data_IF_167933048441
#
_entry.id   IF_167933048441
#
_cell.length_a   1.000
_cell.length_b   1.000
_cell.length_c   1.000
_cell.angle_alpha   90.00
_cell.angle_beta   90.00
_cell.angle_gamma   90.00
#
_symmetry.space_group_name_H-M   'P 1'
#
loop_
_entity.id
_entity.type
_entity.pdbx_description
1 polymer ?
#
# COMPACT_ATOMS: atom_id res chain seq x y z
N UNK A 1 -6.00 1.53 -9.34
CA UNK A 1 -6.49 1.95 -7.34
C UNK A 1 -6.26 2.65 -7.10
N UNK A 2 -7.12 2.98 -6.21
CA UNK A 2 -7.61 4.41 -5.38
C UNK A 2 -7.34 4.41 -4.02
N UNK A 3 -6.54 5.21 -3.74
CA UNK A 3 -6.18 5.67 -2.12
C UNK A 3 -6.65 7.01 -1.50
N UNK A 4 -7.36 6.70 -0.38
CA UNK A 4 -8.23 8.07 -0.12
C UNK A 4 -7.54 8.61 1.96
N UNK A 5 -7.26 9.64 1.72
CA UNK A 5 -6.28 9.59 3.37
C UNK A 5 -7.24 11.00 3.62
N UNK A 6 -8.39 10.98 4.63
CA UNK A 6 -9.24 12.01 5.18
C UNK A 6 -8.82 13.33 5.35
N UNK A 7 -7.50 13.16 6.13
CA UNK A 7 -6.98 14.02 7.04
C UNK A 7 -5.54 14.47 6.56
N UNK A 8 -4.95 15.51 5.99
CA UNK A 8 -5.72 16.13 5.28
C UNK A 8 -6.68 15.56 3.96
N UNK A 9 -7.61 15.92 3.25
CA UNK A 9 -8.30 14.99 2.36
C UNK A 9 -7.16 14.61 0.82
N UNK A 10 -7.10 13.67 1.07
CA UNK A 10 -5.76 13.14 -0.38
C UNK A 10 -6.28 12.04 -0.95
N UNK A 11 -6.68 12.17 -2.38
CA UNK A 11 -6.79 11.33 -3.04
C UNK A 11 -5.94 11.02 -3.94
N UNK A 12 -5.31 9.40 -3.66
CA UNK A 12 -4.07 9.42 -4.71
C UNK A 12 -4.56 7.85 -5.81
N UNK A 13 -4.28 8.40 -6.81
CA UNK A 13 -4.81 6.71 -8.02
C UNK A 13 -3.03 6.07 -8.36
N UNK A 14 -3.33 5.03 -8.18
CA UNK A 14 -2.09 4.19 -8.43
C UNK A 14 -2.38 3.16 -9.68
N UNK A 15 -1.50 2.68 -10.41
CA UNK A 15 -1.82 1.46 -11.06
C UNK A 15 -0.96 0.15 -10.37
N UNK A 16 -1.97 -0.94 -10.24
CA UNK A 16 -1.96 -1.68 -9.50
C UNK A 16 -1.62 -3.25 -10.36
N UNK A 17 -0.89 -4.05 -9.45
CA UNK A 17 -0.37 -5.20 -10.44
C UNK A 17 -0.94 -6.98 -9.57
N UNK A 18 -1.76 -7.50 -9.70
CA UNK A 18 -2.25 -8.33 -9.11
C UNK A 18 -1.05 -9.54 -9.33
N UNK A 19 -0.23 -10.03 -8.34
CA UNK A 19 0.78 -10.94 -7.70
C UNK A 19 0.37 -11.64 -6.35
N UNK A 20 -0.30 -13.34 -7.14
CA UNK A 20 0.39 -14.48 -6.37
C UNK A 20 1.03 -14.49 -5.31
N UNK A 21 2.49 -14.00 -5.43
CA UNK A 21 3.26 -13.90 -4.38
C UNK A 21 3.96 -12.89 -3.90
N UNK A 22 3.15 -12.23 -3.39
CA UNK A 22 2.73 -11.13 -2.20
C UNK A 22 2.31 -11.40 -1.38
N UNK A 23 2.81 -11.85 -0.28
CA UNK A 23 1.97 -12.63 0.95
C UNK A 23 2.04 -12.00 1.82
N UNK A 24 2.65 -10.57 2.02
CA UNK A 24 3.10 -9.89 2.99
C UNK A 24 1.51 -9.87 3.66
N UNK A 25 1.62 -10.15 5.03
CA UNK A 25 0.67 -9.47 5.90
C UNK A 25 0.94 -8.98 6.90
N UNK A 26 0.65 -7.95 8.02
CA UNK A 26 0.82 -7.12 9.24
C UNK A 26 0.78 -8.10 10.00
N UNK A 27 1.50 -8.57 10.80
CA UNK A 27 1.47 -9.53 12.24
C UNK A 27 0.63 -8.94 12.56
N UNK A 28 0.54 -8.05 13.56
CA UNK A 28 -0.56 -7.90 14.36
C UNK A 28 -1.93 -8.10 14.07
N UNK A 29 -2.24 -7.35 12.65
CA UNK A 29 -3.47 -7.35 12.72
C UNK A 29 -4.09 -8.19 11.36
N UNK A 30 -3.07 -9.32 11.03
CA UNK A 30 -3.43 -9.92 9.66
C UNK A 30 -3.84 -9.66 8.66
N UNK A 31 -3.93 -8.15 8.51
CA UNK A 31 -4.56 -7.12 7.39
C UNK A 31 -2.74 -7.67 6.19
N UNK A 32 -3.38 -7.88 5.16
CA UNK A 32 -2.84 -7.69 3.81
C UNK A 32 -2.33 -6.98 3.24
N UNK A 33 -1.04 -6.09 2.87
CA UNK A 33 -0.24 -5.12 2.59
C UNK A 33 -0.40 -5.16 0.96
N UNK A 34 -0.48 -4.08 0.73
CA UNK A 34 -0.38 -3.74 -0.66
C UNK A 34 0.84 -2.89 -0.93
N UNK A 35 1.94 -3.25 -1.66
CA UNK A 35 3.63 -2.33 -1.54
C UNK A 35 3.50 -1.54 -2.56
N UNK A 36 3.49 0.07 -2.63
CA UNK A 36 3.53 0.94 -3.24
C UNK A 36 5.05 1.24 -3.60
N UNK A 37 5.28 2.07 -4.81
CA UNK A 37 6.08 2.44 -5.04
C UNK A 37 6.69 3.29 -4.19
N UNK A 38 8.03 3.70 -3.83
CA UNK A 38 8.65 4.67 -2.52
C UNK A 38 8.82 6.48 -3.51
N UNK A 39 8.27 6.06 -4.83
CA UNK A 39 7.96 7.17 -5.18
C UNK A 39 7.11 8.21 -5.39
N UNK A 40 6.06 6.62 -4.85
CA UNK A 40 4.72 7.64 -4.85
C UNK A 40 4.43 7.92 -3.20
N UNK A 41 5.66 7.89 -2.04
CA UNK A 41 5.28 8.29 -0.62
C UNK A 41 4.72 9.78 -0.60
N UNK A 42 5.68 11.04 -0.94
CA UNK A 42 4.95 12.36 -1.14
C UNK A 42 4.37 12.57 -1.87
N UNK A 43 3.38 11.78 -3.07
CA UNK A 43 2.81 12.13 -3.45
C UNK A 43 1.06 11.72 -2.57
N UNK A 44 1.38 10.47 -1.91
CA UNK A 44 0.29 9.75 -1.02
C UNK A 44 0.21 10.89 0.50
N UNK A 45 1.20 11.44 1.21
CA UNK A 45 1.61 11.65 2.30
C UNK A 45 1.87 13.35 2.75
N UNK A 46 2.39 14.00 1.27
CA UNK A 46 2.90 15.55 1.08
C UNK A 46 4.32 15.61 2.10
N UNK A 47 4.79 14.45 2.36
CA UNK A 47 6.42 14.52 2.54
C UNK A 47 7.18 13.66 2.04
N UNK A 48 8.69 13.86 1.99
CA UNK A 48 9.52 13.03 1.74
C UNK A 48 9.58 11.82 2.29
N UNK A 49 10.23 10.75 1.87
CA UNK A 49 10.05 9.57 2.17
C UNK A 49 11.41 9.42 2.86
N UNK A 50 11.57 9.22 4.20
CA UNK A 50 12.48 9.39 5.23
C UNK A 50 11.78 8.02 6.22
N UNK A 51 12.75 7.28 6.38
CA UNK A 51 12.52 5.86 7.50
C UNK A 51 12.53 6.26 8.97
N UNK A 52 13.25 7.58 8.89
CA UNK A 52 13.73 8.08 10.64
C UNK A 52 12.78 9.25 10.56
N UNK A 53 11.94 9.45 9.78
CA UNK A 53 11.16 10.32 10.00
C UNK A 53 9.64 10.15 9.46
N UNK A 54 8.79 9.15 9.74
CA UNK A 54 7.88 8.70 9.49
C UNK A 54 6.71 10.03 10.00
N UNK A 55 5.49 10.06 8.91
CA UNK A 55 4.50 10.56 9.36
C UNK A 55 3.51 9.97 10.67
N UNK A 56 3.14 10.47 11.31
CA UNK A 56 1.45 10.03 12.21
C UNK A 56 0.75 9.09 11.51
N UNK A 57 0.92 7.76 12.19
CA UNK A 57 0.14 7.10 11.68
C UNK A 57 1.12 5.50 11.30
N UNK A 58 2.22 6.17 10.64
CA UNK A 58 2.88 5.07 9.88
C UNK A 58 3.73 3.96 11.11
N UNK A 59 4.36 2.91 10.46
CA UNK A 59 4.97 2.20 11.48
C UNK A 59 5.77 1.25 10.65
N UNK A 60 6.50 0.61 11.39
CA UNK A 60 7.78 -0.16 10.42
C UNK A 60 7.18 -1.90 10.74
N UNK A 61 7.28 -2.35 9.62
CA UNK A 61 6.88 -4.07 9.62
C UNK A 61 8.30 -4.70 8.78
N UNK A 62 8.50 -5.64 9.70
CA UNK A 62 9.49 -6.62 9.17
C UNK A 62 8.65 -7.30 7.73
N UNK A 63 10.30 -7.19 6.84
CA UNK A 63 10.19 -7.79 5.37
C UNK A 63 11.34 -8.15 5.07
N UNK A 64 11.67 -9.11 4.42
CA UNK A 64 12.77 -9.63 4.05
C UNK A 64 12.68 -9.27 2.94
N UNK A 65 11.39 -9.36 1.87
CA UNK A 65 11.49 -9.62 0.47
C UNK A 65 11.45 -8.31 -0.10
N UNK A 66 11.00 -7.44 0.30
CA UNK A 66 11.27 -6.15 -0.11
C UNK A 66 11.98 -4.81 -0.04
N UNK A 67 12.42 -5.06 1.42
CA UNK A 67 13.58 -4.15 1.69
C UNK A 67 14.77 -4.84 1.60
N UNK A 68 15.93 -4.22 1.72
CA UNK A 68 17.41 -4.23 2.37
C UNK A 68 17.80 -4.50 3.78
N UNK A 69 16.91 -3.58 4.22
CA UNK A 69 16.75 -3.27 5.63
C UNK A 69 15.87 -4.20 6.82
N UNK A 70 14.99 -5.11 5.90
CA UNK A 70 14.25 -6.03 6.02
C UNK A 70 13.29 -5.69 7.07
N UNK A 71 13.00 -4.09 6.81
CA UNK A 71 11.99 -3.01 7.46
C UNK A 71 11.04 -2.79 6.02
N UNK A 72 9.58 -2.76 6.17
CA UNK A 72 8.43 -1.55 5.39
C UNK A 72 8.07 -0.67 5.78
N UNK A 73 8.05 0.54 5.33
CA UNK A 73 7.22 1.58 6.33
C UNK A 73 5.67 1.65 6.09
N UNK A 74 4.61 0.93 6.78
CA UNK A 74 3.40 0.83 6.74
C UNK A 74 2.43 1.58 6.91
N UNK A 75 0.85 2.00 6.44
CA UNK A 75 -0.11 2.81 7.51
C UNK A 75 -1.11 2.43 6.69
N UNK A 76 -2.98 2.73 6.97
CA UNK A 76 -3.49 2.42 6.65
C UNK A 76 -4.21 3.63 6.12
N UNK A 77 -4.64 3.48 4.77
CA UNK A 77 -5.40 4.90 4.38
C UNK A 77 -7.13 4.49 5.18
N UNK A 78 -7.62 5.71 4.76
CA UNK A 78 -9.03 5.35 5.27
C UNK A 78 -9.86 5.06 3.95
N UNK A 79 -9.52 4.96 3.01
CA UNK A 79 -10.14 4.01 2.34
C UNK A 79 -8.97 3.52 0.76
N UNK A 80 -9.33 2.30 0.10
CA UNK A 80 -9.12 1.96 -0.65
C UNK A 80 -9.27 0.80 -1.82
N UNK A 81 -10.25 1.70 -2.85
CA UNK A 81 -10.40 1.19 -4.02
C UNK A 81 -9.40 0.27 -4.88
N UNK A 82 -10.19 -0.98 -5.28
CA UNK A 82 -9.36 -1.36 -6.60
C UNK A 82 -10.46 -1.22 -7.86
N UNK A 83 -10.11 -0.50 -8.61
CA UNK A 83 -10.83 -0.52 -10.04
C UNK A 83 -10.27 -1.48 -11.23
N UNK A 84 -10.69 -2.00 -12.18
CA UNK A 84 -10.45 -2.34 -13.48
C UNK A 84 -11.75 -2.47 -14.09
N UNK A 85 -10.93 -1.32 -15.24
CA UNK A 85 -12.77 -0.59 -16.07
C UNK A 85 -12.71 -2.11 -17.09
N UNK A 86 -12.06 -2.40 -17.67
CA UNK A 86 -11.83 -3.68 -18.67
C UNK A 86 -12.79 -4.57 -18.51
N UNK A 87 -12.79 -4.54 -16.88
CA UNK A 87 -14.04 -5.57 -16.13
C UNK A 87 -14.71 -4.97 -15.53
N UNK A 88 -15.37 -4.53 -15.72
CA UNK A 88 -16.68 -2.95 -15.12
C UNK A 88 -16.34 -3.32 -13.48
N UNK A 89 -14.99 -3.66 -13.09
CA UNK A 89 -14.84 -3.83 -11.38
C UNK A 89 -14.63 -2.95 -10.82
N UNK A 90 -15.12 -2.79 -9.28
CA UNK A 90 -15.18 -1.76 -8.43
C UNK A 90 -15.34 -2.35 -7.39
N UNK A 91 -13.87 -2.48 -6.50
CA UNK A 91 -14.23 -3.25 -4.62
C UNK A 91 -13.35 -1.47 -3.53
N UNK A 92 -14.30 -2.07 -2.76
CA UNK A 92 -13.64 -0.88 -1.36
C UNK A 92 -13.23 -2.70 -0.74
N UNK A 93 -11.60 -2.55 -0.37
CA UNK A 93 -11.24 -3.31 0.13
C UNK A 93 -10.41 -2.68 1.40
N UNK A 94 -10.06 -3.91 2.15
CA UNK A 94 -9.28 -3.09 3.70
C UNK A 94 -7.76 -3.87 3.90
N UNK A 95 -7.07 -2.96 4.08
CA UNK A 95 -5.81 -3.63 3.55
C UNK A 95 -4.45 -2.23 3.90
N UNK A 96 -3.51 -2.47 4.43
CA UNK A 96 -2.32 -1.89 4.87
C UNK A 96 -1.91 -0.97 3.65
N UNK A 97 -0.91 -0.26 3.41
CA UNK A 97 -0.27 0.12 2.05
C UNK A 97 1.15 0.59 2.77
N UNK A 98 2.37 -0.19 2.37
CA UNK A 98 3.31 -0.42 2.78
C UNK A 98 4.51 0.44 1.29
N UNK A 99 5.60 0.52 1.80
CA UNK A 99 5.82 1.34 0.36
C UNK A 99 7.67 0.58 0.19
N UNK A 100 7.88 0.43 -0.75
CA UNK A 100 8.97 -0.37 -1.18
C UNK A 100 9.39 0.04 -2.84
N UNK A 101 10.77 -0.68 -2.96
CA UNK A 101 11.19 -0.40 -4.09
C UNK A 101 10.56 -2.04 -5.25
N UNK A 102 9.74 -1.31 -5.66
CA UNK A 102 9.14 -2.57 -6.71
C UNK A 102 9.24 -1.50 -7.94
N UNK A 103 8.96 -2.43 -8.91
CA UNK A 103 8.95 -2.10 -10.35
C UNK A 103 8.01 -1.61 -10.97
N UNK A 104 6.51 -1.65 -10.59
CA UNK A 104 5.65 -0.90 -10.51
C UNK A 104 4.94 -0.21 -9.56
N UNK A 105 4.36 0.21 -9.99
CA UNK A 105 3.27 1.47 -9.35
C UNK A 105 2.93 0.74 -7.65
N UNK A 106 2.12 -0.24 -7.79
CA UNK A 106 1.75 -1.07 -6.63
C UNK A 106 1.53 -1.90 -6.98
N UNK A 107 1.39 -3.62 -5.79
CA UNK A 107 1.29 -5.01 -5.71
C UNK A 107 0.68 -5.11 -4.71
N UNK A 108 0.04 -5.77 -5.10
CA UNK A 108 -1.47 -6.80 -3.66
C UNK A 108 -1.69 -8.29 -4.68
N UNK A 109 -2.02 -8.93 -3.33
CA UNK A 109 -2.16 -10.28 -3.63
C UNK A 109 -4.02 -10.30 -4.05
N UNK A 110 -3.99 -11.25 -4.92
CA UNK A 110 -5.37 -11.29 -5.85
C UNK A 110 -6.34 -11.58 -4.60
N UNK A 111 -6.14 -12.45 -3.85
CA UNK A 111 -6.94 -13.06 -2.53
C UNK A 111 -7.33 -11.49 -1.52
N UNK A 112 -7.26 -10.59 -1.57
CA UNK A 112 -7.61 -9.69 -1.16
C UNK A 112 -8.96 -9.15 -2.02
N UNK A 113 -9.42 -9.43 -2.90
CA UNK A 113 -10.37 -9.50 -4.21
C UNK A 113 -11.56 -10.12 -3.78
N UNK A 114 -11.34 -11.31 -2.85
CA UNK A 114 -12.38 -12.34 -2.99
C UNK A 114 -12.78 -12.15 -0.94
N UNK A 115 -12.68 -11.04 -0.13
CA UNK A 115 -13.31 -10.62 0.77
C UNK A 115 -14.51 -10.06 0.78
#
# INVERSE_FOLDING_TARGET
MVFRVLKPVTVTVVDGLADTGNSLTDFFTGCPVIICSERRFEEITGKKYDMERLPKGFRLLPCSTVSEDGLIAVFRPDEIVIENAAEGYRKPVEALVGFGRNKGEAVFNPKILKN
#
